data_IF_972737896135
#
_entry.id   IF_972737896135
#
_cell.length_a   1.000
_cell.length_b   1.000
_cell.length_c   1.000
_cell.angle_alpha   90.00
_cell.angle_beta   90.00
_cell.angle_gamma   90.00
#
_symmetry.space_group_name_H-M   'P 1'
#
loop_
_entity.id
_entity.type
_entity.pdbx_description
1 polymer ?
#
# COMPACT_ATOMS: atom_id res chain seq x y z
N UNK A 1 11.70 7.91 1.14
CA UNK A 1 10.42 8.65 1.55
C UNK A 1 10.46 8.08 3.33
N UNK A 2 10.01 9.30 4.10
CA UNK A 2 10.10 9.07 5.61
C UNK A 2 8.74 8.52 6.29
N UNK A 3 8.44 7.51 7.24
CA UNK A 3 7.66 7.22 8.08
C UNK A 3 7.64 8.12 9.29
N UNK A 4 6.39 8.34 10.11
CA UNK A 4 6.33 8.68 11.37
C UNK A 4 5.35 7.91 11.88
N UNK A 5 5.38 7.53 13.62
CA UNK A 5 4.70 7.15 14.15
C UNK A 5 5.05 7.58 15.76
N UNK A 6 4.04 7.26 16.43
CA UNK A 6 4.34 8.13 17.71
C UNK A 6 3.54 6.45 18.65
N UNK A 7 3.99 6.45 19.89
CA UNK A 7 4.20 5.65 21.30
C UNK A 7 4.38 6.32 23.08
N UNK A 8 3.58 6.68 23.51
CA UNK A 8 3.85 7.21 25.12
C UNK A 8 4.43 8.31 24.08
N UNK A 9 5.77 8.63 24.98
CA UNK A 9 6.52 10.24 24.70
C UNK A 9 7.64 9.78 23.38
N UNK A 10 7.43 8.74 22.86
CA UNK A 10 8.64 8.96 21.81
C UNK A 10 7.51 9.27 20.54
N UNK A 11 8.80 9.96 19.57
CA UNK A 11 8.11 10.39 18.11
C UNK A 11 9.56 9.33 17.32
N UNK A 12 9.02 8.21 16.45
CA UNK A 12 9.84 7.50 15.70
C UNK A 12 9.72 8.10 14.60
N UNK A 13 10.64 8.02 13.51
CA UNK A 13 10.86 8.71 12.03
C UNK A 13 11.56 7.53 11.39
N UNK A 14 11.78 7.23 10.44
CA UNK A 14 12.63 6.59 9.50
C UNK A 14 12.67 7.27 8.23
N UNK A 15 14.06 7.33 7.85
CA UNK A 15 14.33 7.48 6.28
C UNK A 15 15.69 7.42 5.83
N UNK A 16 15.79 6.56 4.74
CA UNK A 16 16.88 5.96 3.81
C UNK A 16 17.29 4.99 4.84
N UNK A 17 18.27 4.76 5.81
CA UNK A 17 18.56 3.71 6.33
C UNK A 17 18.34 3.76 7.74
N UNK A 18 18.38 5.26 8.06
CA UNK A 18 18.24 5.45 9.26
C UNK A 18 16.80 5.13 10.25
N UNK A 19 16.44 4.68 11.57
CA UNK A 19 15.02 4.90 12.41
C UNK A 19 16.04 6.14 13.31
N UNK A 20 15.25 6.92 13.38
CA UNK A 20 15.36 8.08 14.31
C UNK A 20 14.66 8.00 15.62
N UNK A 21 14.63 8.10 16.89
CA UNK A 21 13.27 8.30 17.82
C UNK A 21 13.99 9.42 18.62
N UNK A 22 12.68 10.41 18.84
CA UNK A 22 12.88 11.77 19.55
C UNK A 22 11.87 11.36 20.89
N UNK A 23 12.01 11.88 22.14
CA UNK A 23 11.19 11.98 23.18
C UNK A 23 11.03 13.55 23.43
N UNK A 24 9.65 13.25 23.15
CA UNK A 24 8.40 14.47 22.61
C UNK A 24 8.40 15.87 24.02
N UNK A 25 8.83 14.91 24.93
CA UNK A 25 8.57 15.76 26.37
C UNK A 25 9.97 16.17 27.04
N UNK A 26 10.82 15.25 26.99
CA UNK A 26 12.29 15.29 27.94
C UNK A 26 13.00 15.59 26.94
N UNK A 27 13.66 16.74 27.25
CA UNK A 27 15.35 16.55 26.40
C UNK A 27 16.45 15.55 26.83
N UNK A 28 15.97 14.69 25.61
CA UNK A 28 17.28 13.95 25.72
C UNK A 28 17.63 13.55 24.46
N UNK A 29 19.07 12.91 24.42
CA UNK A 29 19.54 12.79 22.77
C UNK A 29 18.74 12.02 22.28
N UNK A 30 18.47 12.57 20.91
CA UNK A 30 17.77 11.35 19.73
C UNK A 30 18.37 10.20 19.18
N UNK A 31 17.63 9.36 19.99
CA UNK A 31 18.08 7.50 19.48
C UNK A 31 18.54 7.31 18.06
N UNK A 32 18.77 7.53 17.25
CA UNK A 32 20.02 7.30 15.94
C UNK A 32 20.17 6.13 15.91
N UNK A 33 19.51 5.03 14.63
CA UNK A 33 19.87 3.40 14.19
C UNK A 33 20.29 4.00 12.69
N UNK A 34 21.73 3.04 12.77
CA UNK A 34 21.78 3.10 11.30
C UNK A 34 22.09 1.94 11.09
N UNK A 35 21.15 0.89 9.62
CA UNK A 35 21.05 -0.39 9.38
C UNK A 35 22.44 -0.98 8.67
N UNK A 36 22.84 0.25 8.68
CA UNK A 36 24.65 -0.12 7.75
C UNK A 36 25.13 -0.84 8.78
N UNK A 37 25.26 -1.09 9.86
CA UNK A 37 25.86 -1.09 11.06
C UNK A 37 24.98 -2.26 11.72
N UNK A 38 24.28 -2.59 11.28
CA UNK A 38 23.20 -4.06 12.07
C UNK A 38 23.75 -4.86 11.11
N UNK A 39 23.91 -6.12 12.35
CA UNK A 39 24.11 -7.02 11.78
C UNK A 39 24.20 -7.63 10.52
N UNK A 40 25.03 -8.52 9.98
CA UNK A 40 25.03 -9.06 8.55
C UNK A 40 24.59 -10.82 8.59
N UNK A 41 23.96 -11.24 7.63
CA UNK A 41 23.38 -12.07 7.17
C UNK A 41 24.81 -13.09 7.13
N UNK A 42 24.96 -14.19 8.26
CA UNK A 42 26.05 -15.49 8.11
C UNK A 42 26.17 -15.90 6.61
N UNK A 43 26.98 -16.11 6.10
CA UNK A 43 27.49 -16.31 4.63
C UNK A 43 27.08 -18.17 5.06
N UNK A 44 26.01 -18.71 4.83
CA UNK A 44 26.48 -20.30 4.53
C UNK A 44 27.28 -20.67 3.35
N UNK A 45 28.28 -21.41 3.67
CA UNK A 45 29.04 -21.83 2.82
C UNK A 45 27.89 -22.39 1.68
N UNK A 46 28.24 -22.43 0.46
CA UNK A 46 27.47 -22.25 -0.94
C UNK A 46 27.08 -24.33 -0.74
N UNK A 47 26.07 -24.28 -0.38
CA UNK A 47 25.86 -26.16 -0.22
C UNK A 47 25.02 -25.96 -1.35
N UNK A 48 25.49 -26.98 -2.54
CA UNK A 48 25.44 -27.65 -3.46
C UNK A 48 23.84 -27.49 -3.99
N UNK A 49 23.04 -26.57 -4.45
CA UNK A 49 21.67 -27.21 -5.17
C UNK A 49 21.25 -25.83 -5.96
N UNK A 50 22.13 -25.42 -6.44
CA UNK A 50 21.49 -24.74 -7.99
C UNK A 50 20.34 -25.44 -8.92
N UNK A 51 19.06 -24.91 -8.25
CA UNK A 51 18.08 -25.06 -9.65
C UNK A 51 17.68 -23.48 -10.01
N UNK A 52 17.93 -23.75 -11.20
CA UNK A 52 18.37 -22.33 -12.54
C UNK A 52 16.56 -21.58 -11.82
N UNK A 53 17.18 -20.53 -11.43
CA UNK A 53 16.62 -19.28 -11.49
C UNK A 53 17.27 -18.22 -10.86
N UNK A 54 18.33 -17.87 -12.24
CA UNK A 54 19.61 -17.04 -12.00
C UNK A 54 18.35 -15.11 -11.61
N UNK A 55 18.56 -15.06 -10.51
CA UNK A 55 18.64 -13.67 -10.26
C UNK A 55 19.82 -13.36 -9.17
N UNK A 56 20.86 -12.63 -9.88
CA UNK A 56 21.65 -12.21 -8.79
C UNK A 56 21.30 -11.20 -7.83
N UNK A 57 21.23 -11.64 -6.23
CA UNK A 57 21.56 -11.07 -4.98
C UNK A 57 21.90 -10.22 -5.40
N UNK A 58 20.86 -9.26 -5.50
CA UNK A 58 21.13 -7.53 -5.46
C UNK A 58 21.41 -7.38 -4.18
N UNK A 59 22.42 -7.07 -3.50
CA UNK A 59 22.62 -6.50 -1.96
C UNK A 59 21.69 -5.19 -2.25
N UNK A 60 21.39 -5.07 -0.78
CA UNK A 60 20.17 -3.79 -0.69
C UNK A 60 21.09 -2.83 -0.25
N UNK A 61 20.76 -1.74 -0.26
CA UNK A 61 21.04 -0.32 0.08
C UNK A 61 21.05 -0.17 1.98
N UNK A 62 20.62 -1.19 2.77
CA UNK A 62 20.28 -1.39 3.93
C UNK A 62 19.02 -0.01 4.51
N UNK A 63 18.25 0.12 3.31
CA UNK A 63 17.10 1.30 3.20
C UNK A 63 16.12 0.81 3.91
N UNK A 64 15.19 1.11 5.16
CA UNK A 64 14.41 0.75 5.69
C UNK A 64 13.20 0.78 4.66
N UNK A 65 12.32 -0.11 4.80
CA UNK A 65 11.12 -0.39 4.07
C UNK A 65 10.04 -0.25 4.96
N UNK A 66 9.73 -0.62 6.14
CA UNK A 66 8.69 -0.72 6.86
C UNK A 66 9.85 -0.60 8.73
N UNK A 67 8.98 0.52 9.43
CA UNK A 67 8.82 0.43 10.93
C UNK A 67 7.28 0.45 11.60
N UNK A 68 7.67 0.08 12.80
CA UNK A 68 6.38 0.72 13.81
C UNK A 68 6.93 0.29 15.27
N UNK A 69 5.97 0.96 16.06
CA UNK A 69 6.03 0.65 17.62
C UNK A 69 5.08 0.22 18.20
N UNK A 70 5.11 -0.38 19.17
CA UNK A 70 4.02 -1.19 19.72
C UNK A 70 3.18 -0.21 20.85
N UNK A 71 2.18 -0.41 20.96
CA UNK A 71 0.93 0.43 21.57
C UNK A 71 1.58 0.56 22.87
N UNK A 72 2.46 0.17 23.93
CA UNK A 72 3.17 0.23 24.92
C UNK A 72 4.06 1.13 25.23
N UNK A 73 4.80 1.42 23.65
CA UNK A 73 5.67 1.73 23.26
C UNK A 73 6.75 0.90 23.49
N UNK A 74 7.22 -0.37 24.18
CA UNK A 74 8.06 -1.15 24.69
C UNK A 74 9.00 -1.52 23.68
N UNK A 75 8.08 -1.77 22.62
CA UNK A 75 8.58 -2.21 21.80
C UNK A 75 8.95 -1.68 20.23
N UNK A 76 10.24 -1.65 19.40
CA UNK A 76 10.24 -0.95 18.29
C UNK A 76 10.31 -2.60 16.78
N UNK A 77 10.14 -1.96 15.34
CA UNK A 77 10.99 -3.13 14.93
C UNK A 77 10.96 -2.35 13.68
N UNK A 78 11.59 -2.79 12.74
CA UNK A 78 11.94 -2.11 11.39
C UNK A 78 12.57 -3.49 10.61
N UNK A 79 12.38 -3.33 9.51
CA UNK A 79 12.72 -4.05 8.13
C UNK A 79 13.43 -3.13 7.04
N UNK A 80 14.32 -3.77 6.15
CA UNK A 80 14.84 -2.79 4.88
C UNK A 80 15.29 -3.83 4.04
N UNK A 81 15.74 -3.36 2.98
CA UNK A 81 15.82 -3.64 1.62
C UNK A 81 16.94 -4.98 1.57
N UNK A 82 17.94 -5.16 2.81
CA UNK A 82 18.47 -6.77 3.11
C UNK A 82 17.60 -7.66 3.62
N UNK A 83 16.24 -7.57 4.13
CA UNK A 83 15.86 -8.48 4.67
C UNK A 83 15.57 -8.81 5.92
N UNK A 84 16.71 -7.66 6.26
CA UNK A 84 16.54 -7.83 7.81
C UNK A 84 15.21 -7.16 8.42
N UNK A 85 14.88 -7.80 9.81
CA UNK A 85 13.86 -7.88 10.70
C UNK A 85 14.45 -7.42 11.95
N UNK A 86 14.49 -5.98 12.07
CA UNK A 86 15.57 -5.51 13.35
C UNK A 86 14.33 -5.31 14.90
N UNK A 87 14.39 -6.04 15.77
CA UNK A 87 13.61 -5.93 17.00
C UNK A 87 14.33 -4.77 17.99
N UNK A 88 13.70 -4.06 18.89
CA UNK A 88 14.19 -3.06 19.50
C UNK A 88 13.20 -2.97 20.37
N UNK A 89 13.85 -2.86 22.00
CA UNK A 89 13.46 -2.85 23.68
C UNK A 89 13.07 -1.00 23.50
N UNK A 90 12.54 -0.31 23.86
CA UNK A 90 12.52 0.78 23.79
C UNK A 90 13.15 1.69 25.19
N UNK A 91 13.07 0.93 26.80
CA UNK A 91 13.01 0.79 27.75
C UNK A 91 13.57 -0.44 28.87
N UNK A 92 14.42 0.20 29.48
CA UNK A 92 14.56 1.53 29.95
C UNK A 92 15.39 2.62 28.74
N UNK A 93 16.10 2.00 28.32
CA UNK A 93 16.74 2.27 27.12
C UNK A 93 16.92 1.39 25.55
N UNK A 94 16.94 2.42 24.52
CA UNK A 94 16.75 2.07 23.04
C UNK A 94 17.83 0.80 23.08
N UNK A 95 17.79 -0.56 22.93
CA UNK A 95 18.32 -1.77 22.85
C UNK A 95 17.92 -2.54 21.60
N UNK A 96 18.47 -3.15 20.70
CA UNK A 96 18.42 -3.92 19.64
C UNK A 96 18.07 -5.37 20.48
N UNK A 97 17.42 -6.21 20.61
CA UNK A 97 16.90 -7.64 20.92
C UNK A 97 17.08 -8.84 20.22
N UNK A 98 17.28 -8.22 18.70
CA UNK A 98 16.82 -9.40 17.40
C UNK A 98 17.31 -8.33 16.38
N UNK A 99 18.01 -9.23 15.72
CA UNK A 99 18.26 -9.26 14.19
C UNK A 99 17.69 -10.77 13.47
N UNK A 100 16.99 -10.66 13.09
CA UNK A 100 16.26 -11.83 11.85
C UNK A 100 16.63 -11.45 10.79
N UNK A 101 15.66 -12.67 9.66
CA UNK A 101 16.00 -12.59 8.48
C UNK A 101 14.34 -13.25 7.72
N UNK A 102 13.92 -12.05 7.21
CA UNK A 102 12.75 -12.17 6.32
C UNK A 102 12.93 -13.01 4.46
N UNK A 103 12.06 -13.83 4.55
CA UNK A 103 12.08 -14.65 3.07
C UNK A 103 11.93 -13.45 1.78
N UNK A 104 11.06 -12.27 2.34
CA UNK A 104 11.10 -11.20 1.31
C UNK A 104 11.21 -9.84 1.46
N UNK A 105 11.50 -8.53 1.06
CA UNK A 105 11.33 -7.73 1.25
C UNK A 105 10.08 -7.33 1.84
N UNK A 106 9.71 -6.83 3.51
CA UNK A 106 8.57 -6.52 3.37
C UNK A 106 7.95 -4.84 2.70
N UNK A 107 6.52 -4.93 2.95
CA UNK A 107 5.42 -4.43 2.91
C UNK A 107 5.15 -3.01 4.44
N UNK A 108 4.88 -3.94 5.10
CA UNK A 108 4.22 -3.62 6.19
C UNK A 108 4.73 -4.43 7.51
N UNK A 109 4.17 -3.63 8.62
CA UNK A 109 4.64 -4.47 10.50
C UNK A 109 3.53 -4.19 11.08
N UNK A 110 2.85 -4.93 11.95
CA UNK A 110 2.09 -4.69 12.99
C UNK A 110 2.32 -5.62 14.07
N UNK A 111 2.53 -5.12 15.13
CA UNK A 111 2.47 -5.79 16.77
C UNK A 111 0.95 -6.14 17.03
N UNK A 112 0.81 -7.35 17.16
CA UNK A 112 -0.37 -7.69 18.44
C UNK A 112 -1.01 -7.08 19.26
N UNK A 113 -1.97 -7.03 19.52
CA UNK A 113 -2.24 -6.16 21.04
C UNK A 113 -1.85 -6.58 22.41
N UNK A 114 -1.33 -7.62 22.38
CA UNK A 114 -0.82 -8.88 23.38
C UNK A 114 0.67 -8.15 23.57
N UNK A 115 1.42 -7.78 22.35
CA UNK A 115 2.63 -7.22 22.38
C UNK A 115 3.44 -8.52 22.14
N UNK A 116 2.97 -9.79 22.12
CA UNK A 116 3.89 -11.36 22.12
C UNK A 116 4.17 -11.26 20.84
N UNK A 117 3.92 -11.06 19.66
CA UNK A 117 4.03 -11.32 18.05
C UNK A 117 3.79 -9.61 17.19
N UNK A 118 4.61 -10.25 16.43
CA UNK A 118 5.26 -9.31 15.19
C UNK A 118 4.74 -9.97 14.07
N UNK A 119 3.74 -9.34 13.32
CA UNK A 119 3.09 -9.71 12.08
C UNK A 119 3.89 -8.60 11.06
N UNK A 120 4.47 -9.09 9.99
CA UNK A 120 5.36 -9.30 8.81
C UNK A 120 4.58 -9.72 7.50
N UNK A 121 4.48 -8.08 6.69
CA UNK A 121 3.21 -8.59 5.46
C UNK A 121 4.38 -8.40 4.42
N UNK A 122 4.73 -9.21 3.51
CA UNK A 122 5.58 -9.03 2.33
C UNK A 122 5.15 -9.15 1.01
N UNK A 123 6.43 -8.50 -0.20
CA UNK A 123 6.27 -8.37 -1.19
C UNK A 123 5.21 -9.35 -1.90
N UNK A 124 5.61 -11.00 -1.40
CA UNK A 124 5.34 -11.65 -2.80
C UNK A 124 3.85 -12.37 -2.41
N UNK A 125 2.91 -11.79 -1.36
CA UNK A 125 1.69 -11.76 -1.03
C UNK A 125 1.78 -12.48 0.53
N UNK A 126 2.73 -12.87 1.45
CA UNK A 126 3.05 -13.30 2.27
C UNK A 126 2.85 -12.40 3.79
N UNK A 127 2.03 -13.17 5.01
CA UNK A 127 2.30 -12.40 6.21
C UNK A 127 3.05 -13.72 7.29
N UNK A 128 3.81 -13.66 7.95
CA UNK A 128 4.77 -14.57 8.77
C UNK A 128 4.49 -13.49 10.02
N UNK A 129 4.29 -14.65 10.96
CA UNK A 129 4.57 -13.81 13.12
C UNK A 129 6.39 -14.08 12.88
N UNK A 130 6.39 -13.30 13.94
CA UNK A 130 7.41 -13.57 14.75
C UNK A 130 6.99 -13.46 16.00
N UNK A 131 7.77 -14.33 17.37
CA UNK A 131 7.59 -13.68 18.65
C UNK A 131 8.68 -12.97 18.78
N UNK A 132 8.09 -11.82 19.71
CA UNK A 132 8.41 -10.53 20.25
C UNK A 132 9.40 -11.04 21.70
N UNK A 133 8.96 -12.18 22.56
CA UNK A 133 9.56 -12.78 23.57
C UNK A 133 10.21 -14.06 23.46
N UNK A 134 10.24 -14.65 22.26
CA UNK A 134 11.39 -15.34 22.08
C UNK A 134 12.31 -14.90 20.57
N UNK A 135 13.14 -13.90 20.90
CA UNK A 135 13.44 -13.36 19.35
C UNK A 135 14.43 -13.68 19.09
N UNK A 136 15.05 -15.14 19.13
CA UNK A 136 15.81 -15.92 18.52
C UNK A 136 14.73 -16.92 17.47
N UNK A 137 13.74 -17.22 17.92
CA UNK A 137 12.29 -18.08 17.35
C UNK A 137 12.37 -17.22 15.28
N UNK A 138 12.43 -18.31 14.92
CA UNK A 138 11.75 -18.08 13.42
C UNK A 138 11.05 -17.65 12.96
N UNK A 139 10.93 -16.79 11.84
CA UNK A 139 9.47 -16.44 11.73
C UNK A 139 8.02 -17.39 11.20
N UNK A 140 7.17 -17.47 11.51
CA UNK A 140 5.93 -18.63 10.99
C UNK A 140 5.10 -18.50 10.29
N UNK A 141 4.86 -18.41 8.88
CA UNK A 141 4.46 -18.23 7.68
C UNK A 141 2.87 -18.50 8.35
N UNK A 142 2.07 -17.38 7.77
CA UNK A 142 0.22 -17.80 8.91
C UNK A 142 -0.20 -17.29 7.52
N UNK A 143 -0.42 -17.07 6.33
CA UNK A 143 -1.28 -17.05 5.21
C UNK A 143 -0.13 -16.42 4.03
N UNK A 144 -1.10 -16.95 2.70
CA UNK A 144 -0.42 -15.98 1.54
C UNK A 144 -1.96 -15.34 0.68
N UNK A 145 -1.15 -14.65 -0.28
CA UNK A 145 -2.03 -13.79 -1.64
C UNK A 145 -1.06 -14.13 -2.53
N UNK A 146 -1.87 -14.23 -3.73
CA UNK A 146 -0.92 -14.48 -5.13
C UNK A 146 -0.41 -12.91 -5.56
N UNK A 147 -0.95 -11.95 -4.80
CA UNK A 147 -1.04 -10.60 -5.12
C UNK A 147 0.15 -9.38 -3.87
N UNK A 148 1.21 -9.08 -4.54
CA UNK A 148 1.76 -8.41 -3.21
C UNK A 148 0.75 -7.89 -2.25
N UNK A 149 1.15 -7.84 -0.86
CA UNK A 149 0.33 -7.30 0.48
C UNK A 149 1.11 -5.76 0.46
N UNK A 150 0.37 -5.00 0.23
CA UNK A 150 0.82 -3.42 0.85
C UNK A 150 0.60 -2.79 2.18
N UNK A 151 -0.68 -3.08 2.79
CA UNK A 151 -0.87 -3.40 4.04
C UNK A 151 -1.39 -4.46 4.95
N UNK A 152 -0.79 -4.69 6.38
CA UNK A 152 -1.54 -5.12 7.16
C UNK A 152 -1.77 -4.36 8.08
N UNK A 153 -3.22 -5.48 9.30
CA UNK A 153 -3.48 -4.64 10.28
C UNK A 153 -4.21 -6.00 11.00
N UNK A 154 -4.30 -6.03 12.61
CA UNK A 154 -5.13 -6.94 13.16
C UNK A 154 -6.44 -6.56 14.11
N UNK A 155 -7.72 -6.97 14.18
CA UNK A 155 -8.41 -6.28 15.31
C UNK A 155 -7.90 -6.04 16.39
N UNK A 156 -8.86 -5.22 17.10
CA UNK A 156 -8.52 -4.88 18.76
C UNK A 156 -8.48 -5.94 19.54
N UNK A 157 -8.86 -6.95 19.30
CA UNK A 157 -8.84 -8.05 20.15
C UNK A 157 -8.20 -9.02 19.59
N UNK A 158 -7.18 -8.95 18.37
CA UNK A 158 -6.40 -10.41 18.27
C UNK A 158 -7.12 -11.16 17.32
N UNK A 159 -8.18 -10.74 16.67
CA UNK A 159 -9.18 -12.12 16.32
C UNK A 159 -8.90 -12.12 15.07
N UNK A 160 -8.40 -10.84 14.31
CA UNK A 160 -8.67 -11.34 12.86
C UNK A 160 -7.11 -10.70 12.07
N UNK A 161 -6.39 -11.42 11.46
CA UNK A 161 -5.53 -10.69 10.58
C UNK A 161 -6.29 -9.96 9.33
N UNK A 162 -6.22 -8.66 9.02
CA UNK A 162 -6.62 -7.99 7.95
C UNK A 162 -5.37 -7.53 6.91
N UNK A 163 -5.59 -7.86 5.63
CA UNK A 163 -4.73 -7.71 4.75
C UNK A 163 -5.45 -7.21 3.44
N UNK A 164 -4.89 -6.47 2.65
CA UNK A 164 -4.86 -5.07 1.65
C UNK A 164 -3.57 -5.55 0.94
N UNK A 165 -4.00 -5.66 -0.96
CA UNK A 165 -3.05 -6.51 -1.55
C UNK A 165 -2.97 -5.22 -2.42
N UNK A 166 -2.15 -5.37 -3.60
CA UNK A 166 -2.37 -4.46 -5.49
C UNK A 166 -3.36 -5.05 -6.00
N UNK A 167 -3.94 -6.03 -5.93
CA UNK A 167 -5.30 -6.75 -6.58
C UNK A 167 -6.38 -6.31 -6.09
N UNK A 168 -6.21 -5.18 -5.28
CA UNK A 168 -7.45 -4.32 -4.70
C UNK A 168 -8.77 -5.24 -3.74
N UNK A 169 -8.13 -6.28 -3.24
CA UNK A 169 -8.76 -7.25 -2.24
C UNK A 169 -7.98 -6.62 -1.07
N UNK A 170 -9.30 -6.67 -0.08
CA UNK A 170 -9.07 -6.57 1.50
C UNK A 170 -9.39 -7.85 1.80
N UNK A 171 -8.68 -8.84 2.68
CA UNK A 171 -9.40 -10.13 3.02
C UNK A 171 -9.05 -9.96 4.87
N UNK A 172 -9.83 -10.73 5.26
CA UNK A 172 -10.02 -10.93 6.95
C UNK A 172 -10.56 -12.50 7.13
N UNK A 173 -9.57 -12.44 7.62
CA UNK A 173 -9.07 -14.04 8.39
C UNK A 173 -8.95 -14.39 10.15
N UNK A 174 -9.33 -15.50 10.63
CA UNK A 174 -8.96 -15.85 11.47
C UNK A 174 -7.64 -15.97 12.06
N UNK A 175 -6.85 -14.79 13.12
CA UNK A 175 -5.60 -15.10 13.59
C UNK A 175 -5.12 -16.56 13.87
N UNK A 176 -6.20 -17.31 14.56
CA UNK A 176 -5.81 -18.44 15.45
C UNK A 176 -6.05 -19.63 14.28
N UNK A 177 -6.55 -19.27 13.24
CA UNK A 177 -6.55 -20.25 12.06
C UNK A 177 -7.06 -19.75 10.80
N UNK A 178 -5.69 -19.33 9.96
CA UNK A 178 -6.10 -18.04 8.58
C UNK A 178 -6.49 -18.79 7.30
N UNK A 179 -6.63 -19.59 7.45
CA UNK A 179 -7.54 -20.55 6.20
C UNK A 179 -8.63 -20.27 6.30
N UNK A 180 -9.40 -19.89 7.40
CA UNK A 180 -10.77 -19.60 7.72
C UNK A 180 -10.54 -17.77 7.00
N UNK A 181 -11.86 -17.83 6.14
CA UNK A 181 -11.38 -15.91 5.49
C UNK A 181 -12.86 -15.87 6.11
N UNK A 182 -13.01 -14.80 7.13
CA UNK A 182 -14.06 -14.52 7.44
C UNK A 182 -15.00 -13.57 6.17
N UNK A 183 -14.29 -12.83 5.58
CA UNK A 183 -15.17 -12.10 4.73
C UNK A 183 -14.04 -11.36 3.56
N UNK A 184 -13.92 -10.72 2.69
CA UNK A 184 -13.59 -9.61 1.62
C UNK A 184 -14.34 -9.01 1.77
N UNK A 185 -13.46 -7.66 2.16
CA UNK A 185 -14.23 -6.16 1.58
C UNK A 185 -13.52 -5.48 0.23
N UNK A 186 -14.89 -5.95 -0.77
CA UNK A 186 -14.66 -5.89 -1.89
C UNK A 186 -15.07 -4.34 -2.36
N UNK A 187 -14.79 -3.56 -3.45
CA UNK A 187 -15.11 -2.34 -4.02
C UNK A 187 -13.99 -1.48 -5.06
N UNK A 188 -12.97 -1.29 -4.05
CA UNK A 188 -11.65 -0.44 -4.69
C UNK A 188 -11.31 -0.93 -6.07
N UNK A 189 -11.19 -0.50 -6.98
CA UNK A 189 -10.87 0.00 -8.16
C UNK A 189 -9.49 -0.35 -8.65
N UNK A 190 -8.28 0.06 -7.44
CA UNK A 190 -6.77 0.01 -7.75
C UNK A 190 -6.39 -0.57 -6.87
N UNK A 191 -4.99 -0.96 -6.58
CA UNK A 191 -4.39 -0.89 -4.84
C UNK A 191 -5.05 -0.54 -4.49
N UNK A 192 -4.91 -1.29 -2.72
CA UNK A 192 -5.34 -1.08 -1.76
C UNK A 192 -4.45 -0.49 -0.40
N UNK A 193 -3.62 0.52 -0.34
CA UNK A 193 -2.66 1.39 -0.17
C UNK A 193 -2.38 1.30 1.83
N UNK A 194 -3.33 1.68 2.65
CA UNK A 194 -3.57 1.61 3.71
C UNK A 194 -4.62 1.14 3.93
N UNK A 195 -4.53 0.38 5.73
CA UNK A 195 -5.81 -0.09 6.32
C UNK A 195 -5.38 0.48 7.88
N UNK A 196 -6.19 0.72 8.27
CA UNK A 196 -6.91 1.13 9.64
C UNK A 196 -8.16 0.83 10.64
N UNK A 197 -8.19 0.29 11.68
CA UNK A 197 -9.01 0.18 12.37
C UNK A 197 -8.94 1.11 13.63
N UNK A 198 -10.12 2.32 13.51
CA UNK A 198 -9.81 3.16 14.36
C UNK A 198 -9.89 2.92 15.75
N UNK A 199 -9.47 3.69 16.65
CA UNK A 199 -9.22 3.21 17.95
C UNK A 199 -11.71 3.73 18.46
N UNK A 200 -11.70 3.35 19.32
CA UNK A 200 -13.38 3.07 19.75
C UNK A 200 -13.98 2.45 18.72
N UNK A 201 -13.45 1.93 17.76
CA UNK A 201 -14.48 1.20 16.87
C UNK A 201 -14.24 0.12 16.36
N UNK A 202 -14.24 -0.88 17.04
CA UNK A 202 -13.19 -2.30 16.89
C UNK A 202 -14.41 -2.85 15.68
N UNK A 203 -15.55 -2.88 15.28
CA UNK A 203 -16.34 -3.31 14.16
C UNK A 203 -15.79 -2.84 12.71
N UNK A 204 -15.10 -1.91 12.71
CA UNK A 204 -14.90 -0.99 11.61
C UNK A 204 -13.34 -0.91 10.84
N UNK A 205 -13.38 -0.71 9.48
CA UNK A 205 -12.19 -0.81 8.82
C UNK A 205 -12.21 0.22 7.89
N UNK A 206 -11.03 1.21 7.89
CA UNK A 206 -11.21 2.29 7.32
C UNK A 206 -9.81 1.42 5.68
N UNK A 207 -9.89 1.91 4.73
CA UNK A 207 -9.07 1.42 3.36
C UNK A 207 -8.70 2.64 2.53
N UNK A 208 -7.75 2.91 1.90
CA UNK A 208 -7.30 4.28 0.98
C UNK A 208 -6.89 3.52 0.05
N UNK A 209 -7.14 3.87 -1.19
CA UNK A 209 -6.36 2.97 -1.94
C UNK A 209 -6.17 4.30 -3.59
N UNK A 210 -5.35 3.54 -4.51
CA UNK A 210 -4.87 4.13 -5.54
C UNK A 210 -6.03 4.66 -6.73
N UNK A 211 -6.93 3.93 -6.19
CA UNK A 211 -7.90 4.56 -6.98
C UNK A 211 -8.75 5.97 -6.89
N UNK A 212 -7.86 6.43 -5.55
CA UNK A 212 -8.54 7.82 -4.88
C UNK A 212 -9.38 8.05 -3.86
N UNK A 213 -9.69 7.15 -3.62
CA UNK A 213 -10.98 6.82 -2.58
C UNK A 213 -10.42 6.27 -1.09
N UNK A 214 -11.37 6.93 -0.29
CA UNK A 214 -11.36 6.43 1.07
C UNK A 214 -12.23 5.59 1.13
N UNK A 215 -12.65 4.57 1.91
CA UNK A 215 -14.12 3.38 2.00
C UNK A 215 -14.03 2.53 3.79
N UNK A 216 -15.02 2.70 4.37
CA UNK A 216 -15.80 2.60 5.77
C UNK A 216 -16.25 0.91 5.29
N UNK A 217 -15.22 0.64 6.23
CA UNK A 217 -16.51 -1.14 6.25
C UNK A 217 -16.73 -2.08 7.49
N UNK A 218 -17.75 -2.72 7.58
CA UNK A 218 -18.15 -3.19 8.50
C UNK A 218 -17.31 -4.46 8.25
N UNK A 219 -16.06 -4.91 8.65
CA UNK A 219 -15.03 -5.78 7.76
C UNK A 219 -15.10 -7.22 8.61
N UNK A 220 -15.95 -7.71 9.53
CA UNK A 220 -16.30 -8.97 9.60
C UNK A 220 -17.67 -9.37 8.57
N UNK A 221 -18.30 -8.32 8.01
CA UNK A 221 -19.46 -9.09 7.37
C UNK A 221 -18.95 -8.08 5.57
N UNK A 222 -17.84 -8.09 5.39
CA UNK A 222 -17.08 -7.46 4.21
C UNK A 222 -18.25 -6.54 3.45
N UNK A 223 -19.21 -5.76 4.62
CA UNK A 223 -19.98 -4.97 4.22
C UNK A 223 -19.45 -3.38 3.97
N UNK A 224 -19.11 -2.88 2.75
CA UNK A 224 -19.17 -1.17 2.66
C UNK A 224 -19.81 -0.77 3.45
N UNK A 225 -19.50 0.45 4.53
CA UNK A 225 -20.38 1.52 4.96
C UNK A 225 -20.54 3.21 4.43
N UNK A 226 -19.51 3.63 3.96
CA UNK A 226 -19.14 4.87 3.02
C UNK A 226 -18.38 5.05 1.99
N UNK A 227 -18.03 5.66 1.04
CA UNK A 227 -17.02 5.76 0.49
C UNK A 227 -16.78 7.50 0.07
N UNK A 228 -15.39 7.88 0.41
CA UNK A 228 -15.46 9.42 -0.18
C UNK A 228 -14.56 9.32 -1.56
N UNK A 229 -14.83 9.96 -2.26
CA UNK A 229 -13.75 10.50 -3.74
C UNK A 229 -13.03 11.70 -2.81
N UNK A 230 -11.95 11.45 -2.95
CA UNK A 230 -11.03 12.90 -2.18
C UNK A 230 -10.88 13.21 -3.00
N UNK A 231 -11.01 13.40 -4.79
CA UNK A 231 -10.93 14.20 -5.50
C UNK A 231 -12.17 15.18 -5.45
N UNK A 232 -13.10 15.00 -5.23
CA UNK A 232 -14.49 15.76 -4.86
C UNK A 232 -14.14 16.67 -3.59
N UNK A 233 -13.38 16.14 -2.51
CA UNK A 233 -13.52 16.59 -1.58
C UNK A 233 -11.66 17.94 -1.39
N UNK A 234 -11.64 18.06 -3.01
CA UNK A 234 -10.36 19.49 -3.45
C UNK A 234 -9.20 18.58 -2.98
N UNK A 235 -8.66 17.45 -3.44
CA UNK A 235 -7.58 16.95 -3.65
C UNK A 235 -7.35 16.68 -5.61
N UNK A 236 -7.26 18.09 -5.93
CA UNK A 236 -6.81 18.27 -7.46
C UNK A 236 -5.08 18.74 -7.33
N UNK A 237 -4.62 18.33 -8.24
CA UNK A 237 -3.52 18.72 -8.57
C UNK A 237 -3.41 20.21 -9.89
N UNK A 238 -3.02 20.80 -9.69
CA UNK A 238 -3.21 21.91 -10.77
C UNK A 238 -2.03 21.66 -12.04
N UNK A 239 -3.03 20.98 -12.69
CA UNK A 239 -2.29 21.06 -13.88
C UNK A 239 -3.43 21.24 -15.50
N UNK A 240 -2.93 23.11 -15.56
CA UNK A 240 -3.86 23.38 -16.88
C UNK A 240 -3.09 23.35 -18.09
N UNK A 241 -3.58 22.10 -18.34
CA UNK A 241 -2.99 21.20 -20.38
C UNK A 241 -4.00 20.90 -20.21
N UNK A 242 -4.85 20.87 -21.13
CA UNK A 242 -5.79 19.90 -21.51
C UNK A 242 -5.65 18.53 -22.54
N UNK A 243 -4.40 18.66 -22.07
CA UNK A 243 -3.54 17.25 -22.87
C UNK A 243 -3.00 15.84 -22.19
N UNK A 244 -2.55 16.18 -21.53
CA UNK A 244 -2.53 15.51 -20.65
C UNK A 244 -3.52 14.28 -19.48
N UNK A 245 -3.63 12.99 -19.42
CA UNK A 245 -4.72 11.99 -18.83
C UNK A 245 -4.80 12.65 -17.42
N UNK A 246 -5.71 12.38 -17.00
CA UNK A 246 -6.18 12.78 -15.64
C UNK A 246 -5.02 12.36 -14.40
N UNK A 247 -4.36 13.13 -14.02
CA UNK A 247 -2.84 12.67 -12.82
C UNK A 247 -3.65 11.83 -11.53
N UNK A 248 -3.32 10.44 -11.51
CA UNK A 248 -3.81 9.70 -10.51
C UNK A 248 -3.01 9.91 -9.29
N UNK A 249 -3.64 9.87 -8.22
CA UNK A 249 -2.91 9.88 -6.45
C UNK A 249 -3.61 8.84 -6.02
N UNK A 250 -3.15 8.28 -4.69
CA UNK A 250 -3.11 7.24 -4.01
C UNK A 250 -3.30 7.97 -2.45
N UNK A 251 -4.46 6.87 -1.70
CA UNK A 251 -4.31 7.73 -0.43
C UNK A 251 -3.03 6.50 0.09
N UNK A 252 -2.20 7.26 0.49
CA UNK A 252 -0.57 6.89 1.32
C UNK A 252 -0.77 6.49 2.48
N UNK A 253 -1.42 7.41 3.21
CA UNK A 253 -1.84 6.92 4.88
C UNK A 253 -3.15 7.39 5.47
N UNK A 254 -3.16 6.40 6.63
CA UNK A 254 -4.82 6.98 7.60
C UNK A 254 -4.17 6.57 8.76
N UNK A 255 -4.56 7.17 9.96
CA UNK A 255 -4.22 7.83 11.15
C UNK A 255 -5.83 8.02 12.16
N UNK A 256 -5.85 7.44 13.13
CA UNK A 256 -6.95 7.76 13.94
C UNK A 256 -6.24 8.51 14.89
N UNK A 257 -7.08 9.43 15.93
CA UNK A 257 -6.81 9.94 16.89
C UNK A 257 -7.03 8.62 18.06
N UNK A 258 -6.30 8.93 19.28
CA UNK A 258 -6.37 7.87 20.73
C UNK A 258 -7.70 7.57 20.64
N UNK A 259 -8.55 9.14 20.91
CA UNK A 259 -9.74 8.56 21.13
C UNK A 259 -11.17 8.25 19.79
N UNK A 260 -10.58 8.08 19.23
CA UNK A 260 -11.27 7.45 18.28
C UNK A 260 -11.78 8.58 17.25
N UNK A 261 -11.86 9.52 17.55
CA UNK A 261 -12.78 10.99 17.00
C UNK A 261 -12.79 11.16 16.39
N UNK A 262 -11.42 10.97 15.48
CA UNK A 262 -11.02 12.18 14.57
C UNK A 262 -10.00 11.10 13.43
N UNK A 263 -10.62 11.17 12.27
CA UNK A 263 -9.23 10.65 11.21
C UNK A 263 -8.63 11.04 10.28
N UNK A 264 -7.13 11.01 10.21
CA UNK A 264 -6.43 12.14 9.26
C UNK A 264 -6.02 11.13 7.68
N UNK A 265 -6.48 11.19 6.49
CA UNK A 265 -5.99 10.65 5.47
C UNK A 265 -5.09 11.79 4.72
N UNK A 266 -4.26 10.99 4.65
CA UNK A 266 -2.75 11.93 3.22
C UNK A 266 -2.93 11.17 1.81
N UNK A 267 -2.76 11.59 0.88
CA UNK A 267 -3.02 11.74 -0.63
C UNK A 267 -1.24 11.90 -1.08
N UNK A 268 -1.29 10.76 -1.62
CA UNK A 268 0.49 10.92 -2.31
C UNK A 268 0.82 12.55 -2.83
N UNK A 269 1.77 13.05 -2.97
CA UNK A 269 1.93 14.15 -3.33
C UNK A 269 0.88 15.55 -3.61
N UNK A 270 0.25 15.32 -2.70
CA UNK A 270 -0.70 16.83 -2.03
C UNK A 270 -0.13 16.94 -0.69
N UNK A 271 0.33 18.38 -0.73
CA UNK A 271 0.18 19.16 0.29
C UNK A 271 -0.67 19.59 1.31
N UNK A 272 -1.39 18.66 1.31
CA UNK A 272 -2.61 19.02 2.52
C UNK A 272 -3.27 17.35 3.24
N UNK A 273 -4.12 17.38 4.09
CA UNK A 273 -4.29 16.66 4.81
C UNK A 273 -5.83 16.55 4.72
N UNK A 274 -6.76 15.41 4.90
CA UNK A 274 -8.38 15.61 5.39
C UNK A 274 -8.08 15.16 6.53
N UNK A 275 -8.82 16.02 6.83
CA UNK A 275 -9.68 15.60 8.49
C UNK A 275 -10.87 14.75 8.39
N UNK A 276 -11.09 14.04 8.98
CA UNK A 276 -12.60 13.39 9.30
C UNK A 276 -13.27 13.82 10.56
N UNK A 277 -14.22 13.56 11.45
CA UNK A 277 -15.03 13.71 12.67
C UNK A 277 -15.99 11.98 12.35
N UNK A 278 -15.43 11.36 13.63
CA UNK A 278 -16.58 10.15 14.17
C UNK A 278 -17.78 10.84 14.65
N UNK A 279 -18.65 10.32 14.14
CA UNK A 279 -20.51 11.04 14.73
C UNK A 279 -20.53 10.33 15.98
N UNK A 280 -20.86 10.63 17.06
CA UNK A 280 -21.39 9.62 18.17
C UNK A 280 -22.85 9.56 17.94
N UNK A 281 -23.31 8.80 17.42
CA UNK A 281 -24.15 7.94 17.20
C UNK A 281 -24.84 6.45 17.05
N UNK A 282 -25.92 5.46 16.74
CA UNK A 282 -26.00 4.23 16.92
C UNK A 282 -25.45 3.81 15.68
N UNK A 283 -25.29 4.22 14.59
CA UNK A 283 -24.40 3.91 13.44
C UNK A 283 -23.02 4.30 13.44
N UNK A 284 -22.57 5.32 13.92
CA UNK A 284 -21.18 6.17 13.69
C UNK A 284 -20.66 6.08 12.29
N UNK A 285 -21.34 7.43 11.65
CA UNK A 285 -20.49 7.80 10.72
C UNK A 285 -19.63 8.21 10.84
N UNK A 286 -18.00 8.08 9.51
CA UNK A 286 -17.63 9.16 9.04
C UNK A 286 -18.21 10.06 7.92
N UNK A 287 -17.36 11.57 8.71
CA UNK A 287 -18.13 13.21 7.96
C UNK A 287 -16.76 13.80 7.93
N UNK A 288 -16.49 13.76 6.63
CA UNK A 288 -15.52 14.76 5.92
C UNK A 288 -15.06 16.22 7.12
N UNK A 289 -14.54 16.82 7.28
CA UNK A 289 -14.73 18.09 8.18
C UNK A 289 -13.86 19.12 7.53
N UNK A 290 -12.42 19.23 8.01
CA UNK A 290 -11.42 20.69 7.59
C UNK A 290 -10.28 20.07 6.77
N UNK A 291 -9.91 20.58 5.54
CA UNK A 291 -8.90 20.61 4.98
C UNK A 291 -7.57 20.78 5.43
N UNK A 292 -6.66 20.75 6.09
CA UNK A 292 -5.48 20.96 6.26
C UNK A 292 -4.79 21.73 4.85
N UNK A 293 -4.40 22.57 4.72
CA UNK A 293 -3.04 22.72 3.29
C UNK A 293 -1.81 22.75 4.25
N UNK A 294 -0.50 22.08 3.78
CA UNK A 294 0.53 22.54 4.43
C UNK A 294 1.23 23.06 3.28
N UNK A 295 2.53 23.62 4.11
CA UNK A 295 3.54 24.65 3.16
C UNK A 295 3.86 23.60 2.26
N UNK A 296 4.47 22.61 2.59
CA UNK A 296 5.37 22.02 1.64
C UNK A 296 4.61 20.43 1.68
N UNK A 297 4.83 19.43 0.97
CA UNK A 297 4.29 18.30 0.86
C UNK A 297 4.84 17.06 2.40
N UNK A 298 3.85 16.51 2.58
CA UNK A 298 4.25 15.74 3.74
C UNK A 298 4.78 14.38 3.08
N UNK A 299 5.77 13.76 4.32
CA UNK A 299 6.16 12.68 3.90
C UNK A 299 5.15 11.54 4.80
N UNK A 300 4.58 11.61 6.10
CA UNK A 300 3.94 10.96 6.84
C UNK A 300 3.47 12.08 8.21
N UNK A 301 2.28 11.13 8.58
CA UNK A 301 1.78 11.95 9.88
C UNK A 301 1.25 10.88 11.11
N UNK A 302 1.68 11.28 11.78
CA UNK A 302 0.94 10.88 12.91
C UNK A 302 0.17 11.35 14.52
N UNK A 303 -0.77 10.58 15.47
CA UNK A 303 -1.49 11.47 16.18
C UNK A 303 -0.53 11.08 17.40
N UNK A 304 -0.46 11.76 18.60
CA UNK A 304 0.31 11.46 19.77
C UNK A 304 -0.87 11.24 21.02
N UNK A 305 -0.42 10.38 22.15
CA UNK A 305 -1.20 9.94 22.96
C UNK A 305 -2.73 11.56 23.69
N UNK A 306 -1.99 12.54 23.50
CA UNK A 306 -3.19 13.86 23.77
C UNK A 306 -3.69 14.18 22.35
N UNK A 307 -4.14 13.21 21.27
CA UNK A 307 -4.92 13.74 20.22
C UNK A 307 -4.28 14.51 19.32
N UNK A 308 -2.78 15.27 19.68
CA UNK A 308 -1.97 16.14 19.09
C UNK A 308 -1.81 15.44 17.68
N UNK A 309 -1.85 16.75 16.82
CA UNK A 309 -1.43 15.65 15.07
C UNK A 309 0.03 16.35 14.53
N UNK A 310 1.03 15.35 14.47
CA UNK A 310 2.19 15.51 13.99
C UNK A 310 2.43 15.38 12.72
N UNK A 311 2.93 16.13 12.05
CA UNK A 311 3.10 16.31 10.70
C UNK A 311 4.40 16.42 10.13
N UNK A 312 5.46 15.27 9.73
CA UNK A 312 6.71 15.21 8.66
C UNK A 312 6.84 15.91 7.59
N UNK A 313 7.54 17.09 7.13
CA UNK A 313 7.25 17.14 5.61
C UNK A 313 8.54 17.21 4.90
N UNK A 314 8.71 17.89 3.92
CA UNK A 314 9.69 17.26 2.64
C UNK A 314 10.69 18.80 2.90
N UNK A 315 10.86 19.33 3.52
CA UNK A 315 11.64 20.54 4.08
C UNK A 315 12.43 20.78 5.10
N UNK A 316 13.59 21.25 4.65
CA UNK A 316 14.46 21.34 5.85
C UNK A 316 14.03 22.20 6.94
N UNK A 317 13.72 24.07 6.44
CA UNK A 317 13.04 25.00 7.37
C UNK A 317 11.66 24.48 8.19
N UNK A 318 10.90 23.89 7.15
CA UNK A 318 10.14 23.36 8.19
C UNK A 318 9.50 21.76 8.26
N UNK A 319 10.60 21.10 8.84
CA UNK A 319 10.30 19.74 8.87
C UNK A 319 9.35 19.13 9.60
N UNK A 320 8.57 19.45 10.63
CA UNK A 320 7.43 19.58 11.55
C UNK A 320 6.59 20.17 11.67
N UNK A 321 5.83 19.92 11.57
CA UNK A 321 3.98 20.60 12.24
C UNK A 321 3.70 19.96 13.47
N UNK A 322 3.07 20.79 14.37
CA UNK A 322 1.90 20.05 15.40
C UNK A 322 0.44 21.00 14.86
N UNK A 323 -0.31 20.28 15.33
CA UNK A 323 -1.71 20.49 14.74
C UNK A 323 -2.26 20.38 16.34
N UNK A 324 -2.69 21.18 16.67
CA UNK A 324 -4.01 21.04 18.11
C UNK A 324 -5.44 21.32 17.52
N UNK A 325 -6.39 20.79 18.50
CA UNK A 325 -7.92 21.14 17.94
C UNK A 325 -8.11 21.84 19.34
N UNK A 326 -8.52 23.28 19.21
CA UNK A 326 -9.24 24.08 20.07
C UNK A 326 -10.61 24.32 19.84
N UNK A 327 -11.96 24.17 19.98
CA UNK A 327 -13.25 24.30 20.39
C UNK A 327 -13.80 24.34 18.88
N UNK A 328 -13.82 23.15 18.40
CA UNK A 328 -14.26 22.52 16.94
C UNK A 328 -12.82 22.83 15.69
N UNK A 329 -11.84 23.49 16.18
CA UNK A 329 -10.86 23.71 15.24
C UNK A 329 -9.68 23.48 15.36
N UNK A 330 -8.98 22.58 14.30
CA UNK A 330 -7.57 22.22 14.09
C UNK A 330 -6.76 23.44 14.09
N UNK A 331 -5.80 23.68 14.37
CA UNK A 331 -4.60 25.35 14.40
C UNK A 331 -3.32 24.90 14.31
N UNK A 332 -2.53 25.51 13.84
CA UNK A 332 -0.76 25.03 14.27
C UNK A 332 -0.56 25.88 15.13
N UNK A 333 0.08 24.60 16.45
CA UNK A 333 0.72 24.67 17.08
C UNK A 333 1.89 25.16 17.04
N UNK A 334 2.72 26.33 16.78
CA UNK A 334 3.92 26.63 16.30
C UNK A 334 4.99 27.05 17.66
N UNK A 335 4.25 27.63 18.72
CA UNK A 335 4.98 27.56 19.97
C UNK A 335 4.96 26.36 20.82
N UNK A 336 4.65 25.36 20.34
CA UNK A 336 4.97 24.45 21.54
C UNK A 336 6.24 24.33 21.85
N UNK A 337 6.96 24.05 22.90
CA UNK A 337 7.75 23.50 23.56
C UNK A 337 8.48 22.17 22.93
N UNK A 338 7.58 21.14 23.16
CA UNK A 338 7.57 20.33 22.15
C UNK A 338 7.61 19.72 20.48
N UNK A 339 7.29 20.55 20.01
CA UNK A 339 7.30 20.55 18.59
C UNK A 339 9.12 21.33 18.75
N UNK A 340 9.43 22.39 19.48
CA UNK A 340 10.58 23.04 19.65
C UNK A 340 11.91 22.07 19.74
N UNK A 341 11.39 21.15 20.33
CA UNK A 341 12.58 19.89 20.78
C UNK A 341 12.47 18.70 19.68
N UNK A 342 11.32 18.59 18.56
CA UNK A 342 11.30 17.65 18.15
C UNK A 342 11.91 18.27 16.93
N UNK A 343 11.56 19.07 16.64
CA UNK A 343 12.48 20.44 15.24
C UNK A 343 13.90 20.04 15.68
N UNK A 344 14.63 20.63 17.22
CA UNK A 344 15.74 20.82 17.15
C UNK A 344 16.69 19.60 17.09
N UNK A 345 16.03 18.36 17.70
CA UNK A 345 16.18 17.22 17.56
C UNK A 345 16.43 16.11 15.67
N UNK A 346 15.49 16.58 15.36
CA UNK A 346 15.36 16.07 13.28
C UNK A 346 16.39 17.77 12.94
N UNK A 347 16.38 18.29 12.75
CA UNK A 347 17.39 19.76 12.49
C UNK A 347 18.57 18.97 12.43
N UNK A 348 18.92 18.55 13.77
CA UNK A 348 20.54 18.14 13.99
C UNK A 348 20.56 16.84 13.02
N UNK A 349 20.00 16.00 12.55
CA UNK A 349 20.27 14.71 11.94
C UNK A 349 19.53 14.72 10.55
N UNK A 350 19.81 15.80 9.82
CA UNK A 350 18.78 16.68 9.07
C UNK A 350 19.38 16.28 7.71
N UNK A 351 20.60 15.90 7.35
CA UNK A 351 21.40 15.23 6.61
C UNK A 351 20.90 13.70 5.76
N UNK A 352 20.25 13.07 7.05
CA UNK A 352 19.65 11.69 6.89
C UNK A 352 18.60 11.66 5.93
N UNK A 353 17.72 13.36 5.71
CA UNK A 353 16.60 13.12 4.79
C UNK A 353 16.73 13.86 2.99
N UNK A 354 18.15 14.21 3.10
CA UNK A 354 18.36 14.69 1.92
C UNK A 354 18.40 14.38 0.98
N UNK A 355 18.32 12.73 0.67
CA UNK A 355 18.70 12.26 -0.34
C UNK A 355 16.78 11.73 -0.70
N UNK A 356 16.01 11.70 0.17
CA UNK A 356 14.76 11.51 0.02
C UNK A 356 13.33 12.60 0.17
N UNK A 357 14.16 14.15 -0.31
CA UNK A 357 13.64 15.11 -0.72
C UNK A 357 13.01 14.67 -2.29
N UNK A 358 11.77 15.11 -2.00
CA UNK A 358 11.46 15.14 -3.46
C UNK A 358 11.64 13.89 -4.33
N UNK A 359 11.61 12.87 -3.93
CA UNK A 359 11.59 11.19 -4.12
C UNK A 359 10.12 10.99 -4.94
N UNK A 360 10.72 10.09 -5.95
CA UNK A 360 9.39 9.58 -6.86
C UNK A 360 8.44 8.62 -5.79
N UNK A 361 6.94 8.99 -6.68
CA UNK A 361 6.17 8.08 -5.88
C UNK A 361 6.28 6.79 -5.64
N UNK A 362 6.07 6.22 -4.50
CA UNK A 362 6.17 4.68 -4.10
C UNK A 362 4.95 4.44 -4.94
N UNK A 363 3.91 4.62 -5.45
CA UNK A 363 2.57 4.17 -5.60
C UNK A 363 2.84 3.93 -7.31
N UNK A 364 3.35 4.72 -8.12
CA UNK A 364 3.84 4.64 -9.20
C UNK A 364 3.89 3.12 -10.58
N UNK A 365 4.51 2.43 -9.81
CA UNK A 365 5.05 0.88 -10.18
C UNK A 365 3.46 0.60 -9.70
N UNK A 366 2.54 0.28 -8.73
CA UNK A 366 1.63 -0.39 -8.86
C UNK A 366 0.41 -0.16 -9.34
N UNK A 367 0.30 0.61 -9.92
CA UNK A 367 -0.95 1.17 -10.99
C UNK A 367 -0.64 0.41 -12.35
N UNK A 368 -2.10 -0.77 -12.64
CA UNK A 368 -1.67 -1.68 -13.79
C UNK A 368 -1.77 -0.93 -15.34
N UNK A 369 -0.74 -0.91 -15.80
CA UNK A 369 -0.32 -0.57 -17.14
C UNK A 369 -1.29 -1.31 -17.84
N UNK A 370 -2.26 -0.73 -18.45
CA UNK A 370 -3.00 -1.21 -19.66
C UNK A 370 -1.87 -1.55 -21.54
N UNK A 371 -1.48 -2.36 -21.33
CA UNK A 371 -1.59 -2.64 -22.76
C UNK A 371 -2.67 -3.22 -23.97
N UNK A 372 -2.73 -1.94 -24.55
CA UNK A 372 -3.93 -2.31 -25.47
C UNK A 372 -3.81 -3.32 -26.68
N UNK A 373 -3.18 -4.49 -26.17
CA UNK A 373 -3.10 -5.70 -27.12
C UNK A 373 -4.09 -5.76 -28.02
N UNK A 374 -5.59 -5.67 -27.81
CA UNK A 374 -6.44 -5.35 -28.77
C UNK A 374 -6.56 -4.90 -29.86
N UNK A 375 -6.18 -3.46 -30.20
CA UNK A 375 -5.99 -2.61 -31.08
C UNK A 375 -4.96 -2.93 -32.08
N UNK A 376 -3.95 -3.60 -31.29
CA UNK A 376 -2.29 -4.15 -32.20
C UNK A 376 -3.16 -5.40 -32.91
N UNK A 377 -4.14 -6.17 -31.83
CA UNK A 377 -4.05 -7.73 -32.54
C UNK A 377 -5.52 -7.16 -34.03
N UNK A 378 -6.37 -6.88 -33.52
CA UNK A 378 -6.88 -6.05 -34.12
C UNK A 378 -6.66 -5.60 -35.92
N UNK A 379 -6.18 -4.45 -36.16
CA UNK A 379 -4.92 -4.37 -36.98
C UNK A 379 -3.99 -5.66 -37.43
N UNK A 380 -3.62 -6.50 -37.30
CA UNK A 380 -2.43 -7.40 -37.26
C UNK A 380 -4.12 -8.54 -37.90
N UNK A 381 -5.02 -8.86 -37.37
CA UNK A 381 -6.16 -9.34 -37.69
C UNK A 381 -6.75 -8.93 -39.43
N UNK A 382 -6.84 -7.13 -39.65
CA UNK A 382 -7.23 -6.96 -40.99
C UNK A 382 -6.42 -6.49 -41.59
N UNK A 383 -5.04 -7.12 -40.83
CA UNK A 383 -3.91 -7.42 -42.33
C UNK A 383 -4.03 -8.37 -42.79
N UNK A 384 -3.69 -9.33 -41.95
CA UNK A 384 -4.03 -10.93 -42.60
C UNK A 384 -5.11 -11.38 -43.50
N UNK A 385 -5.97 -10.58 -42.93
CA UNK A 385 -7.35 -10.93 -43.93
C UNK A 385 -7.53 -9.97 -45.65
N UNK A 386 -6.70 -8.86 -45.39
CA UNK A 386 -5.95 -8.29 -46.68
C UNK A 386 -5.20 -8.96 -47.73
N UNK A 387 -4.78 -9.21 -46.69
CA UNK A 387 -3.21 -10.07 -47.71
C UNK A 387 -4.00 -11.61 -48.48
N UNK A 388 -4.74 -12.20 -47.58
CA UNK A 388 -5.49 -13.42 -48.31
C UNK A 388 -6.51 -12.78 -49.01
N UNK A 389 -7.41 -11.42 -48.90
CA UNK A 389 -7.88 -11.16 -50.47
C UNK A 389 -7.21 -10.73 -51.36
N UNK A 390 -6.40 -10.11 -50.96
CA UNK A 390 -5.22 -9.93 -52.91
C UNK A 390 -4.79 -11.03 -53.02
N UNK A 391 -4.47 -11.94 -52.23
CA UNK A 391 -4.20 -13.67 -52.73
C UNK A 391 -5.27 -14.18 -53.84
N UNK A 392 -6.68 -14.33 -53.16
CA UNK A 392 -7.56 -14.62 -53.81
C UNK A 392 -7.64 -13.80 -55.24
N UNK A 393 -7.67 -12.72 -55.33
CA UNK A 393 -7.53 -11.86 -56.56
C UNK A 393 -6.49 -11.73 -57.40
N UNK A 394 -5.40 -12.08 -56.97
CA UNK A 394 -4.33 -12.37 -58.06
C UNK A 394 -4.26 -13.98 -59.07
N UNK A 395 -5.24 -15.22 -57.58
CA UNK A 395 -5.40 -15.91 -58.47
C UNK A 395 -6.90 -15.71 -59.64
N UNK A 396 -7.62 -15.20 -59.03
CA UNK A 396 -8.70 -14.82 -59.64
C UNK A 396 -8.44 -14.11 -61.56
N UNK A 397 -7.08 -13.47 -61.53
CA UNK A 397 -6.78 -12.77 -62.60
C UNK A 397 -5.74 -13.35 -63.44
N UNK A 398 -5.30 -14.31 -62.76
CA UNK A 398 -4.10 -15.29 -63.52
C UNK A 398 -5.37 -16.50 -64.38
N UNK A 399 -6.02 -16.63 -63.39
CA UNK A 399 -7.19 -17.48 -64.02
C UNK A 399 -7.96 -17.47 -65.25
N UNK A 400 -8.44 -15.77 -65.59
CA UNK A 400 -8.91 -15.53 -66.73
C UNK A 400 -8.40 -14.95 -67.74
N UNK A 401 -6.87 -15.71 -68.23
CA UNK A 401 -6.23 -15.66 -68.94
C UNK A 401 -5.22 -16.77 -69.72
N UNK A 402 -6.12 -17.90 -69.98
CA UNK A 402 -6.30 -19.05 -71.12
C UNK A 402 -7.30 -19.87 -71.10
N UNK A 403 -7.95 -19.51 -72.62
CA UNK A 403 -8.39 -20.52 -73.36
C UNK A 403 -10.09 -20.46 -73.45
N UNK A 404 -10.24 -19.81 -74.57
CA UNK A 404 -11.47 -20.47 -75.21
C UNK A 404 -11.11 -21.92 -76.05
N UNK A 405 -12.11 -23.00 -75.95
CA UNK A 405 -12.80 -23.83 -77.23
C UNK A 405 -13.46 -25.19 -76.62
N UNK A 406 -14.62 -25.55 -76.70
CA UNK A 406 -15.15 -26.94 -76.57
C UNK A 406 -16.46 -26.90 -76.17
N UNK A 407 -17.38 -27.18 -77.50
CA UNK A 407 -18.93 -26.78 -77.59
C UNK A 407 -19.24 -28.31 -77.46
N UNK A 408 -20.01 -28.95 -76.32
CA UNK A 408 -21.20 -29.97 -76.80
C UNK A 408 -22.08 -30.72 -76.09
N UNK A 409 -23.20 -30.58 -75.44
CA UNK A 409 -24.10 -31.61 -75.06
C UNK A 409 -23.44 -33.48 -74.60
N UNK A 410 -24.55 -32.98 -73.02
CA UNK A 410 -25.78 -33.85 -72.99
C UNK A 410 -26.36 -33.80 -72.14
N UNK A 411 -27.89 -33.50 -72.03
CA UNK A 411 -28.91 -33.54 -71.33
C UNK A 411 -29.43 -34.89 -70.49
N UNK A 412 -29.75 -34.85 -69.21
CA UNK A 412 -31.24 -35.55 -68.64
C UNK A 412 -31.59 -35.01 -67.01
N UNK A 413 -33.11 -34.45 -67.25
CA UNK A 413 -33.82 -35.29 -65.89
C UNK A 413 -33.58 -34.15 -64.70
N UNK A 414 -34.66 -33.39 -64.16
CA UNK A 414 -35.11 -33.58 -63.64
C UNK A 414 -36.08 -34.78 -62.29
N UNK A 415 -35.85 -34.51 -61.20
CA UNK A 415 -36.93 -34.97 -60.79
C UNK A 415 -36.92 -34.41 -59.04
N UNK A 416 -38.37 -33.39 -58.76
CA UNK A 416 -38.17 -32.47 -58.27
C UNK A 416 -38.83 -33.75 -56.60
N UNK A 417 -39.05 -33.83 -55.52
CA UNK A 417 -39.93 -33.70 -54.45
C UNK A 417 -39.47 -32.81 -53.40
N UNK A 418 -40.39 -31.96 -52.62
CA UNK A 418 -40.32 -31.26 -51.10
C UNK A 418 -40.17 -31.41 -49.66
N UNK A 419 -40.49 -30.76 -49.31
CA UNK A 419 -39.41 -31.30 -47.47
C UNK A 419 -40.21 -31.47 -46.58
N UNK A 420 -39.80 -31.99 -45.60
CA UNK A 420 -40.49 -32.03 -44.68
C UNK A 420 -39.37 -31.37 -42.96
N UNK A 421 -40.41 -31.14 -42.18
CA UNK A 421 -39.62 -29.97 -41.18
C UNK A 421 -39.12 -30.71 -40.11
N UNK A 422 -38.54 -29.54 -38.85
CA UNK A 422 -38.67 -30.23 -37.57
C UNK A 422 -39.26 -30.16 -36.49
N UNK A 423 -39.37 -31.10 -35.59
CA UNK A 423 -39.87 -30.77 -34.18
C UNK A 423 -39.36 -32.20 -33.43
N UNK A 424 -39.35 -31.77 -32.00
CA UNK A 424 -39.13 -32.91 -30.97
C UNK A 424 -38.96 -31.43 -29.82
N UNK A 425 -39.58 -31.58 -29.25
CA UNK A 425 -39.88 -30.59 -27.80
C UNK A 425 -38.71 -30.65 -26.89
#
# INVERSE_FOLDING_TARGET
>A
MAALCCSGDWLLTSCSQYLIAVNIRESREAFVFDCAKAEQEPKEAEAENKSDGGGSEEKGSDRILACTISASGKYAALTDDNKRLILFCTQPSWQCISTRWVVRRCTSLVFSQAEDELFVADKSGDVYSFSVLEPQKQGELKLGHLSMLLSITLSPDDKYIITADRDEKIRVSLRRSPYNIQAFCLGHKEFVSALLVPAGHPEWLLSGSGDGTLKLWHYETGRRLQSFDLKQLGFSQSSETETEKPQRFAVSRIISSPDGRHVAAQCERSPCIQLFEVEDGSWGLLTPTKKLALPHAPWDMTFDHQGRLWVLLQNKDTSVLLYTRSQEHWQNDSESADLQRVTEALHTQWDVFKDSVGADSCFKHLYKVNFDNMASYLQKKQERLQQQGQKEGKKRTEGNGLQSNGAAKKSKKENKSEPVPPNCS
#
